data_IF_713112077695
#
_entry.id   IF_713112077695
#
_cell.length_a   1.000
_cell.length_b   1.000
_cell.length_c   1.000
_cell.angle_alpha   90.00
_cell.angle_beta   90.00
_cell.angle_gamma   90.00
#
_symmetry.space_group_name_H-M   'P 1'
#
loop_
_entity.id
_entity.type
_entity.pdbx_description
1 polymer ?
#
# COMPACT_ATOMS: atom_id res chain seq x y z
N UNK A 1 4.03 -21.33 -0.42
CA UNK A 1 5.46 -20.15 -0.59
C UNK A 1 6.55 -21.17 -1.02
N UNK A 2 6.50 -21.38 -2.26
CA UNK A 2 7.59 -22.15 -2.70
C UNK A 2 8.66 -22.17 -3.77
N UNK A 3 8.53 -20.92 -3.97
CA UNK A 3 8.91 -20.35 -5.40
C UNK A 3 8.56 -18.85 -5.87
N UNK A 4 8.96 -17.97 -6.80
CA UNK A 4 8.64 -16.68 -7.43
C UNK A 4 7.23 -17.25 -8.02
N UNK A 5 6.41 -18.09 -8.53
CA UNK A 5 5.25 -18.33 -8.68
C UNK A 5 4.50 -18.26 -7.70
N UNK A 6 4.51 -18.93 -6.79
CA UNK A 6 3.99 -19.10 -5.58
C UNK A 6 3.41 -18.15 -4.71
N UNK A 7 4.65 -17.16 -4.28
CA UNK A 7 4.77 -15.56 -3.79
C UNK A 7 3.76 -14.70 -4.72
N UNK A 8 2.93 -14.32 -4.24
CA UNK A 8 1.83 -13.00 -4.98
C UNK A 8 2.74 -11.79 -4.43
N UNK A 9 3.80 -11.44 -5.31
CA UNK A 9 4.47 -9.72 -5.79
C UNK A 9 3.79 -8.96 -6.26
N UNK A 10 3.51 -8.05 -5.85
CA UNK A 10 2.78 -6.97 -6.87
C UNK A 10 3.85 -6.67 -7.94
N UNK A 11 3.49 -7.06 -8.96
CA UNK A 11 3.54 -6.86 -10.59
C UNK A 11 3.25 -5.73 -11.26
N UNK A 12 3.82 -5.11 -12.44
CA UNK A 12 3.40 -3.77 -12.84
C UNK A 12 2.21 -3.47 -13.33
N UNK A 13 1.02 -4.74 -13.47
CA UNK A 13 -0.09 -4.75 -13.63
C UNK A 13 -1.01 -4.28 -12.57
N UNK A 14 -0.53 -4.26 -11.17
CA UNK A 14 -1.02 -4.69 -10.18
C UNK A 14 -1.06 -3.06 -8.98
N UNK A 15 0.05 -2.13 -9.84
CA UNK A 15 0.24 -1.27 -9.83
C UNK A 15 -0.62 0.39 -9.89
N UNK A 16 -1.08 0.71 -9.11
CA UNK A 16 -1.58 2.04 -9.51
C UNK A 16 -1.59 2.30 -10.73
N UNK A 17 -2.52 3.07 -11.33
CA UNK A 17 -2.45 3.11 -12.85
C UNK A 17 -1.57 4.73 -12.85
N UNK A 18 -2.28 5.57 -11.80
CA UNK A 18 -2.13 6.87 -11.53
C UNK A 18 -1.06 7.09 -10.17
N UNK A 19 -0.34 7.69 -9.92
CA UNK A 19 0.94 8.25 -8.98
C UNK A 19 1.51 9.13 -8.84
N UNK A 20 0.53 10.10 -8.29
CA UNK A 20 1.55 11.32 -7.38
C UNK A 20 2.01 11.44 -6.77
N UNK A 21 3.70 12.18 -6.45
CA UNK A 21 4.17 12.63 -5.40
C UNK A 21 4.42 13.78 -5.11
N UNK A 22 4.02 14.09 -3.79
CA UNK A 22 4.52 15.74 -3.12
C UNK A 22 4.91 15.87 -2.14
N UNK A 23 6.59 16.76 -3.26
CA UNK A 23 7.16 16.93 -1.83
C UNK A 23 6.67 18.74 -0.52
N UNK A 24 6.96 18.20 0.36
CA UNK A 24 6.35 19.24 1.15
C UNK A 24 7.90 19.68 1.17
N UNK A 25 8.01 21.49 1.82
CA UNK A 25 8.95 21.86 1.80
C UNK A 25 9.86 21.44 3.22
N UNK A 26 10.83 21.30 3.30
CA UNK A 26 11.69 20.99 4.34
C UNK A 26 11.60 22.81 5.44
N UNK A 27 11.25 22.25 6.25
CA UNK A 27 11.49 23.32 8.04
C UNK A 27 13.04 22.96 8.36
N UNK A 28 13.33 21.97 7.96
CA UNK A 28 14.74 22.21 8.79
C UNK A 28 16.43 21.85 7.83
N UNK A 29 17.23 22.11 8.34
CA UNK A 29 18.32 22.14 7.47
C UNK A 29 18.81 21.54 7.03
N UNK A 30 18.76 19.72 7.73
CA UNK A 30 19.28 18.38 7.16
C UNK A 30 17.71 17.93 6.27
N UNK A 31 18.45 16.81 5.87
CA UNK A 31 17.33 15.98 5.29
C UNK A 31 17.39 14.78 6.33
N UNK A 32 16.13 14.69 6.09
CA UNK A 32 15.80 13.28 6.74
C UNK A 32 15.73 11.68 5.90
N UNK A 33 15.38 10.71 6.49
CA UNK A 33 15.04 9.37 5.69
C UNK A 33 13.62 9.19 5.44
N UNK A 34 13.62 9.03 4.28
CA UNK A 34 12.01 8.92 3.46
C UNK A 34 11.69 7.58 3.11
N UNK A 35 12.58 6.19 3.05
CA UNK A 35 12.68 5.71 2.52
C UNK A 35 11.13 4.31 3.17
N UNK A 36 10.74 4.68 4.82
CA UNK A 36 9.95 3.67 5.11
C UNK A 36 8.60 4.26 5.07
N UNK A 37 9.06 5.95 5.08
CA UNK A 37 7.75 6.64 5.26
C UNK A 37 6.59 6.26 4.84
N UNK A 38 6.44 5.89 3.26
CA UNK A 38 5.40 5.60 2.43
C UNK A 38 4.74 4.30 2.94
N UNK A 39 5.49 3.32 2.88
CA UNK A 39 5.51 1.97 3.00
C UNK A 39 4.22 1.47 4.29
N UNK A 40 3.92 2.31 5.31
CA UNK A 40 3.07 1.70 6.19
C UNK A 40 1.55 2.43 5.63
N UNK A 41 1.96 3.73 5.03
CA UNK A 41 0.41 4.52 4.89
C UNK A 41 -0.02 3.68 3.79
N UNK A 42 0.73 3.23 2.49
CA UNK A 42 0.12 2.38 1.57
C UNK A 42 -0.99 0.95 1.79
N UNK A 43 -0.78 0.13 2.74
CA UNK A 43 -1.17 -0.72 2.77
C UNK A 43 -2.90 -0.80 3.73
N UNK A 44 -2.74 0.03 4.71
CA UNK A 44 -4.36 0.69 5.08
C UNK A 44 -4.88 1.81 4.02
N UNK A 45 -4.04 2.44 3.44
CA UNK A 45 -4.96 3.66 2.38
C UNK A 45 -5.39 2.51 1.57
N UNK A 46 -4.64 1.37 0.91
CA UNK A 46 -5.70 0.44 -0.08
C UNK A 46 -7.05 -0.49 1.29
N UNK A 47 -6.77 -0.46 2.28
CA UNK A 47 -7.76 -1.56 3.30
C UNK A 47 -9.29 -0.54 3.58
N UNK A 48 -8.69 0.87 3.64
CA UNK A 48 -10.07 1.99 3.39
C UNK A 48 -10.08 2.46 2.14
N UNK A 49 -9.71 1.75 1.00
CA UNK A 49 -10.71 1.91 0.07
C UNK A 49 -11.59 1.30 -0.88
N UNK A 50 -10.81 -0.13 -0.43
CA UNK A 50 -11.56 -1.29 -0.30
C UNK A 50 -12.73 -1.22 0.54
N UNK A 51 -12.83 -1.00 1.75
CA UNK A 51 -13.79 -1.37 2.61
C UNK A 51 -14.88 0.05 2.20
N UNK A 52 -14.17 1.23 1.90
CA UNK A 52 -15.23 2.37 1.05
C UNK A 52 -15.86 1.90 0.05
N UNK A 53 -15.30 0.93 -0.60
CA UNK A 53 -15.92 -0.09 -1.93
C UNK A 53 -17.00 -0.48 -1.68
N UNK A 54 -16.69 -1.61 -0.27
CA UNK A 54 -17.52 -3.09 -0.93
C UNK A 54 -18.69 -2.89 0.86
N UNK A 55 -18.19 -2.04 1.32
CA UNK A 55 -18.89 -1.24 2.63
C UNK A 55 -18.31 -2.65 4.29
N UNK A 56 -17.48 -3.47 3.66
CA UNK A 56 -16.61 -4.37 4.40
C UNK A 56 -15.59 -3.75 5.16
N UNK A 57 -15.30 -4.11 6.28
CA UNK A 57 -14.03 -3.98 6.86
C UNK A 57 -13.22 -4.81 7.36
N UNK A 58 -11.97 -5.12 6.74
CA UNK A 58 -10.76 -6.15 6.65
C UNK A 58 -9.88 -5.91 7.60
N UNK A 59 -9.85 -6.69 8.84
CA UNK A 59 -8.72 -6.92 9.77
C UNK A 59 -7.43 -7.71 9.60
N UNK A 60 -7.59 -8.64 8.60
CA UNK A 60 -6.63 -9.61 8.05
C UNK A 60 -6.05 -8.62 6.94
N UNK A 61 -4.90 -9.20 6.55
CA UNK A 61 -4.47 -9.39 5.18
C UNK A 61 -4.02 -10.99 4.82
N UNK A 62 -3.69 -10.58 3.33
CA UNK A 62 -3.89 -10.24 2.34
C UNK A 62 -6.04 -10.11 2.62
N UNK A 63 -5.73 -8.53 1.91
CA UNK A 63 -7.11 -8.41 1.41
C UNK A 63 -8.22 -9.37 0.62
N UNK A 64 -9.39 -10.24 1.10
CA UNK A 64 -9.99 -10.92 0.64
C UNK A 64 -9.80 -12.44 0.65
N UNK A 65 -8.78 -12.36 1.03
CA UNK A 65 -8.55 -14.11 1.27
C UNK A 65 -9.48 -14.83 2.37
N UNK A 66 -10.27 -14.19 2.94
CA UNK A 66 -10.84 -14.79 3.99
C UNK A 66 -12.54 -14.64 3.73
N UNK A 67 -12.66 -14.13 2.79
CA UNK A 67 -14.65 -13.82 1.68
C UNK A 67 -14.64 -12.67 2.92
N UNK A 68 -13.54 -11.78 2.89
CA UNK A 68 -13.96 -10.03 3.62
C UNK A 68 -15.47 -9.70 2.98
#
# INVERSE_FOLDING_TARGET
>A
ESNWNDYKWTRMYDSAPEMSCHIVPNTQAEPGGIGELGFPAAAAAAANAWARATGKKPRNFPINEYGA
#
